data_IF_906141232716
#
_entry.id   IF_906141232716
#
_cell.length_a   1.000
_cell.length_b   1.000
_cell.length_c   1.000
_cell.angle_alpha   90.00
_cell.angle_beta   90.00
_cell.angle_gamma   90.00
#
_symmetry.space_group_name_H-M   'P 1'
#
loop_
_entity.id
_entity.type
_entity.pdbx_description
1 polymer ?
#
# COMPACT_ATOMS: atom_id res chain seq x y z
N UNK A 1 -17.66 -14.68 2.08
CA UNK A 1 -16.94 -14.23 2.50
C UNK A 1 -16.31 -12.89 2.78
N UNK A 2 -15.33 -12.22 3.63
CA UNK A 2 -15.28 -11.30 3.90
C UNK A 2 -15.09 -10.34 3.08
N UNK A 3 -14.78 -10.22 1.67
CA UNK A 3 -15.06 -9.35 0.52
C UNK A 3 -16.81 -8.72 0.32
N UNK A 4 -18.24 -10.50 0.91
CA UNK A 4 -19.23 -9.57 0.56
C UNK A 4 -20.01 -9.77 2.00
N UNK A 5 -19.43 -9.54 2.88
CA UNK A 5 -19.32 -9.25 4.46
C UNK A 5 -19.84 -10.79 5.26
N UNK A 6 -19.65 -11.50 4.43
CA UNK A 6 -20.49 -12.82 5.01
C UNK A 6 -19.42 -13.77 6.19
N UNK A 7 -18.31 -12.73 6.52
CA UNK A 7 -17.33 -13.35 7.45
C UNK A 7 -16.53 -11.87 8.34
N UNK A 8 -16.35 -12.34 9.16
CA UNK A 8 -15.20 -11.09 10.05
C UNK A 8 -14.15 -10.95 9.58
N UNK A 9 -13.58 -9.95 9.31
CA UNK A 9 -11.59 -9.93 8.84
C UNK A 9 -11.19 -10.80 10.07
N UNK A 10 -11.51 -10.84 11.37
CA UNK A 10 -10.26 -11.21 12.19
C UNK A 10 -10.38 -12.81 12.15
N UNK A 11 -11.41 -13.56 12.02
CA UNK A 11 -11.30 -14.59 11.83
C UNK A 11 -10.69 -15.05 10.07
N UNK A 12 -10.07 -14.23 9.34
CA UNK A 12 -9.61 -14.80 7.76
C UNK A 12 -8.30 -14.34 8.39
N UNK A 13 -7.83 -13.51 9.29
CA UNK A 13 -6.99 -13.40 9.36
C UNK A 13 -6.02 -15.07 9.89
N UNK A 14 -4.70 -14.37 9.44
CA UNK A 14 -3.87 -15.88 9.75
C UNK A 14 -2.77 -15.36 10.27
N UNK A 15 -2.02 -16.17 11.13
CA UNK A 15 -0.68 -15.81 11.99
C UNK A 15 0.30 -15.99 10.75
N UNK A 16 1.29 -15.27 11.17
CA UNK A 16 2.93 -15.62 10.30
C UNK A 16 3.74 -15.82 10.72
N UNK A 17 4.56 -16.18 10.30
CA UNK A 17 6.12 -16.43 11.19
C UNK A 17 6.70 -15.50 11.62
N UNK A 18 6.37 -14.60 11.33
CA UNK A 18 6.65 -12.70 11.63
C UNK A 18 5.89 -12.39 13.19
N UNK A 19 5.97 -12.23 14.44
CA UNK A 19 5.07 -11.61 15.53
C UNK A 19 4.49 -10.80 15.49
N UNK A 20 3.41 -10.58 15.49
CA UNK A 20 2.77 -9.32 15.26
C UNK A 20 2.18 -8.96 13.87
N UNK A 21 2.62 -9.44 12.48
CA UNK A 21 2.03 -9.70 11.68
C UNK A 21 1.02 -10.94 11.54
N UNK A 22 0.09 -10.55 11.00
CA UNK A 22 -1.34 -10.88 10.57
C UNK A 22 -1.32 -11.44 9.03
N UNK A 23 -1.51 -11.82 8.48
CA UNK A 23 -2.27 -11.88 6.59
C UNK A 23 -3.74 -12.12 6.39
N UNK A 24 -4.49 -11.49 5.63
CA UNK A 24 -5.70 -11.71 5.45
C UNK A 24 -5.42 -12.01 4.11
N UNK A 25 -5.17 -13.99 3.42
CA UNK A 25 -4.88 -14.15 2.37
C UNK A 25 -6.11 -13.71 1.09
N UNK A 26 -5.67 -13.43 0.06
CA UNK A 26 -7.06 -13.42 -1.30
C UNK A 26 -6.70 -14.59 -2.24
N UNK A 27 -7.69 -14.75 -3.26
CA UNK A 27 -6.79 -15.82 -4.11
C UNK A 27 -7.21 -15.48 -5.24
N UNK A 28 -7.62 -15.93 -6.22
CA UNK A 28 -8.13 -15.98 -8.03
C UNK A 28 -10.09 -15.90 -7.81
N UNK A 29 -10.24 -16.04 -6.94
CA UNK A 29 -11.80 -16.04 -6.85
C UNK A 29 -11.89 -14.52 -6.12
N UNK A 30 -11.29 -13.79 -5.54
CA UNK A 30 -11.36 -12.49 -5.28
C UNK A 30 -11.91 -11.47 -6.87
N UNK A 31 -11.44 -11.90 -7.56
CA UNK A 31 -11.59 -11.43 -9.19
C UNK A 31 -13.23 -11.41 -9.43
N UNK A 32 -13.76 -12.34 -8.98
CA UNK A 32 -15.22 -12.81 -9.14
C UNK A 32 -16.01 -12.26 -8.45
N UNK A 33 -15.82 -11.22 -7.13
CA UNK A 33 -16.22 -10.40 -6.27
C UNK A 33 -16.57 -9.26 -7.17
N UNK A 34 -16.21 -8.50 -7.82
CA UNK A 34 -16.42 -7.96 -8.73
C UNK A 34 -17.94 -7.60 -9.49
N UNK A 35 -17.63 -8.80 -10.14
CA UNK A 35 -19.24 -9.18 -10.59
C UNK A 35 -20.40 -9.20 -9.54
N UNK A 36 -19.91 -9.87 -8.92
CA UNK A 36 -21.39 -10.30 -8.13
C UNK A 36 -22.11 -8.84 -7.11
N UNK A 37 -20.71 -8.32 -6.69
CA UNK A 37 -20.64 -6.56 -6.20
C UNK A 37 -21.60 -5.66 -7.46
N UNK A 38 -21.97 -6.15 -8.29
CA UNK A 38 -21.68 -5.15 -9.51
C UNK A 38 -22.99 -4.51 -9.42
N UNK A 39 -24.20 -5.05 -8.72
CA UNK A 39 -25.47 -4.97 -8.40
C UNK A 39 -25.87 -4.19 -7.24
N UNK A 40 -24.92 -4.66 -6.29
CA UNK A 40 -24.75 -4.40 -4.71
C UNK A 40 -24.77 -3.10 -4.11
N UNK A 41 -26.08 -2.22 -3.63
CA UNK A 41 -25.80 -0.62 -3.01
C UNK A 41 -24.62 -0.76 -1.68
N UNK A 42 -23.92 0.00 -2.12
CA UNK A 42 -22.81 0.32 -0.95
C UNK A 42 -21.87 -0.69 -1.64
N UNK A 43 -21.37 -1.05 -2.88
CA UNK A 43 -20.31 -1.94 -3.06
C UNK A 43 -18.99 -1.47 -3.13
N UNK A 44 -18.46 -0.11 -2.92
CA UNK A 44 -17.81 0.59 -2.85
C UNK A 44 -17.12 0.82 -1.50
N UNK A 45 -18.16 0.08 -0.59
CA UNK A 45 -17.53 0.45 1.16
C UNK A 45 -17.54 -0.78 1.61
N UNK A 46 -17.48 -2.00 1.25
CA UNK A 46 -17.34 -3.29 1.18
C UNK A 46 -16.29 -3.33 2.35
N UNK A 47 -15.19 -3.28 1.90
CA UNK A 47 -13.88 -2.99 2.55
C UNK A 47 -14.09 -2.60 3.94
N UNK A 48 -14.11 -1.27 3.74
CA UNK A 48 -14.57 -0.59 4.77
C UNK A 48 -15.00 -0.75 6.09
N UNK A 49 -16.45 -1.03 5.88
CA UNK A 49 -17.12 -1.76 6.45
C UNK A 49 -16.83 -2.84 7.32
N UNK A 50 -15.55 -3.92 6.41
CA UNK A 50 -15.47 -5.28 7.17
C UNK A 50 -14.11 -4.72 7.87
N UNK A 51 -13.42 -3.89 7.93
CA UNK A 51 -12.29 -2.83 8.50
C UNK A 51 -13.00 -1.84 9.85
N UNK A 52 -14.45 -1.88 10.38
CA UNK A 52 -15.07 -0.79 11.09
C UNK A 52 -14.73 -1.43 12.78
N UNK A 53 -14.72 -3.02 12.79
CA UNK A 53 -14.88 -3.26 14.07
C UNK A 53 -13.23 -3.42 14.36
N UNK A 54 -12.29 -3.35 13.32
CA UNK A 54 -10.44 -3.36 13.59
C UNK A 54 -10.59 -1.68 14.06
N UNK A 55 -10.73 -0.53 13.40
CA UNK A 55 -10.83 0.97 13.74
C UNK A 55 -11.57 1.17 14.99
N UNK A 56 -12.61 0.26 15.47
CA UNK A 56 -13.29 0.45 16.72
C UNK A 56 -12.36 -0.18 17.98
N UNK A 57 -11.66 -0.81 17.80
CA UNK A 57 -10.53 -1.60 18.34
C UNK A 57 -9.55 -0.28 19.12
N UNK A 58 -9.76 -0.49 20.76
CA UNK A 58 -8.72 0.64 21.87
C UNK A 58 -8.16 -0.20 22.74
N UNK A 59 -8.27 -1.48 22.07
CA UNK A 59 -7.24 -2.58 23.18
C UNK A 59 -5.82 -2.31 22.91
N UNK A 60 -4.99 -2.50 24.17
CA UNK A 60 -3.70 -2.71 23.40
C UNK A 60 -2.91 -3.79 23.08
N UNK A 61 -3.73 -4.71 22.49
CA UNK A 61 -3.31 -5.60 21.60
C UNK A 61 -3.65 -4.86 19.77
N UNK A 62 -4.62 -4.25 20.04
CA UNK A 62 -4.98 -3.65 18.48
C UNK A 62 -3.84 -3.42 17.58
N UNK A 63 -4.27 -3.52 16.38
CA UNK A 63 -3.08 -3.60 14.89
C UNK A 63 -3.28 -1.60 14.96
N UNK A 64 -1.55 -1.66 14.74
CA UNK A 64 -1.56 0.23 14.59
C UNK A 64 -1.52 0.21 13.04
N UNK A 65 -1.12 -0.68 12.35
CA UNK A 65 -1.04 -0.52 10.67
C UNK A 65 -1.90 -1.61 9.70
N UNK A 66 -2.99 -1.34 9.32
CA UNK A 66 -3.52 -2.17 8.15
C UNK A 66 -2.74 -2.21 7.03
N UNK A 67 -2.36 -2.83 5.81
CA UNK A 67 -1.76 -2.19 4.46
C UNK A 67 -2.43 -3.32 4.06
N UNK A 68 -2.94 -2.68 3.09
CA UNK A 68 -4.11 -3.40 1.62
C UNK A 68 -3.08 -3.13 0.72
N UNK A 69 -2.64 -4.51 -0.29
CA UNK A 69 -2.16 -4.73 -1.12
C UNK A 69 -2.82 -4.61 -2.30
N UNK A 70 -2.34 -3.52 -3.16
CA UNK A 70 -3.59 -3.76 -4.67
C UNK A 70 -2.98 -3.78 -5.90
N UNK A 71 -4.07 -4.61 -6.82
CA UNK A 71 -3.39 -4.46 -7.99
C UNK A 71 -3.19 -3.14 -9.00
N UNK A 72 -2.53 -3.19 -9.74
CA UNK A 72 -2.04 -2.11 -10.71
C UNK A 72 -3.36 -1.57 -11.61
N UNK A 73 -4.81 -2.25 -11.20
CA UNK A 73 -5.75 -1.95 -12.14
C UNK A 73 -6.70 -1.38 -11.59
N UNK A 74 -7.45 -0.07 -12.10
CA UNK A 74 -8.35 0.98 -10.98
C UNK A 74 -9.72 0.10 -11.17
N UNK A 75 -10.11 -0.38 -10.90
CA UNK A 75 -11.13 -1.29 -10.76
C UNK A 75 -11.73 -1.48 -8.87
N UNK A 76 -12.86 -1.68 -9.25
CA UNK A 76 -13.50 -1.94 -8.28
C UNK A 76 -12.83 -2.34 -6.55
N UNK A 77 -12.20 -3.65 -6.65
CA UNK A 77 -11.45 -3.53 -5.85
C UNK A 77 -9.94 -2.76 -4.90
N UNK A 78 -9.87 -1.92 -6.05
CA UNK A 78 -8.83 -0.51 -5.90
C UNK A 78 -9.65 0.67 -5.44
N UNK A 79 -10.99 0.52 -5.47
CA UNK A 79 -11.78 2.03 -5.14
C UNK A 79 -12.47 1.30 -3.66
N UNK A 80 -12.42 0.33 -3.35
CA UNK A 80 -12.71 -0.03 -2.31
C UNK A 80 -11.54 -0.31 -1.10
N UNK A 81 -10.33 -0.68 -1.36
CA UNK A 81 -9.06 -0.19 -0.97
C UNK A 81 -9.11 1.28 -0.38
N UNK A 82 -9.31 2.27 -1.52
CA UNK A 82 -9.18 3.62 -1.07
C UNK A 82 -10.13 4.07 -0.66
N UNK A 83 -10.79 3.67 -0.53
CA UNK A 83 -12.77 4.16 0.46
C UNK A 83 -12.27 3.69 1.62
N UNK A 84 -11.86 2.81 2.03
CA UNK A 84 -11.12 1.83 3.31
C UNK A 84 -10.10 2.97 3.81
N UNK A 85 -8.96 3.43 3.31
CA UNK A 85 -7.84 3.55 3.85
C UNK A 85 -7.89 4.96 4.52
N UNK A 86 -7.22 5.33 4.90
CA UNK A 86 -6.58 6.61 5.31
C UNK A 86 -5.60 7.60 4.64
N UNK A 87 -4.88 6.61 3.98
CA UNK A 87 -3.55 6.92 3.05
C UNK A 87 -3.04 6.01 2.34
N UNK A 88 -2.55 6.78 0.74
CA UNK A 88 -2.00 5.61 0.00
C UNK A 88 -0.82 6.09 -0.34
N UNK A 89 0.37 4.93 -0.22
CA UNK A 89 1.41 4.72 -0.30
C UNK A 89 1.56 4.41 -1.85
N UNK A 90 1.99 4.81 -2.78
CA UNK A 90 2.68 4.82 -3.99
C UNK A 90 4.06 3.98 -4.17
N UNK A 91 4.31 3.24 -4.17
CA UNK A 91 5.63 2.53 -4.69
C UNK A 91 5.87 2.26 -6.56
N UNK A 92 6.83 3.31 -6.88
CA UNK A 92 6.72 3.74 -8.22
C UNK A 92 8.25 3.23 -9.10
N UNK A 93 8.18 2.44 -9.66
CA UNK A 93 9.31 2.24 -10.17
C UNK A 93 10.18 3.50 -11.39
N UNK A 94 11.18 3.23 -11.10
CA UNK A 94 11.97 4.75 -11.89
C UNK A 94 11.89 3.77 -13.45
N UNK A 95 10.97 3.87 -14.29
CA UNK A 95 10.36 3.41 -15.26
C UNK A 95 9.97 4.77 -16.28
N UNK A 96 10.25 4.52 -17.80
CA UNK A 96 9.62 5.48 -18.89
C UNK A 96 8.87 6.18 -18.48
N UNK A 97 7.56 5.57 -18.53
CA UNK A 97 5.61 5.31 -17.71
C UNK A 97 5.54 5.95 -16.52
N UNK A 98 6.90 6.22 -15.54
CA UNK A 98 6.03 6.51 -14.16
C UNK A 98 5.31 7.89 -14.00
N UNK A 99 5.74 8.95 -14.49
CA UNK A 99 5.14 10.16 -13.95
C UNK A 99 3.70 10.26 -14.78
N UNK A 100 3.60 9.37 -15.93
CA UNK A 100 2.12 9.69 -16.45
C UNK A 100 0.83 8.75 -15.62
N UNK A 101 1.57 6.98 -15.34
CA UNK A 101 0.85 6.72 -14.42
C UNK A 101 0.49 6.88 -13.12
N UNK A 102 1.41 7.49 -12.64
CA UNK A 102 1.40 8.66 -11.00
C UNK A 102 0.36 9.39 -11.63
N UNK A 103 0.64 10.58 -12.35
CA UNK A 103 -0.92 10.91 -13.35
C UNK A 103 -2.21 10.77 -13.11
N UNK A 104 -2.36 9.74 -13.54
CA UNK A 104 -3.59 8.78 -13.83
C UNK A 104 -3.96 8.59 -12.27
N UNK A 105 -2.98 8.19 -11.32
CA UNK A 105 -3.54 7.35 -9.87
C UNK A 105 -3.76 8.65 -9.04
N UNK A 106 -3.05 10.18 -9.36
CA UNK A 106 -3.38 11.28 -8.71
C UNK A 106 -4.85 11.26 -9.19
N UNK A 107 -5.54 11.20 -10.41
CA UNK A 107 -6.76 11.95 -10.64
C UNK A 107 -7.93 10.72 -9.88
N UNK A 108 -8.03 9.24 -10.30
CA UNK A 108 -8.27 8.45 -9.29
C UNK A 108 -8.33 8.85 -8.18
N UNK A 109 -7.63 9.27 -7.32
CA UNK A 109 -7.09 9.48 -6.15
C UNK A 109 -8.27 10.81 -5.45
N UNK A 110 -8.13 11.89 -6.46
CA UNK A 110 -8.56 12.96 -6.58
C UNK A 110 -11.06 12.58 -6.89
N UNK A 111 -11.11 11.33 -7.06
CA UNK A 111 -12.15 10.88 -8.07
C UNK A 111 -12.68 10.41 -6.49
N UNK A 112 -12.02 9.23 -5.85
CA UNK A 112 -12.17 8.98 -4.70
C UNK A 112 -12.23 10.09 -3.36
N UNK A 113 -11.47 10.34 -3.72
CA UNK A 113 -12.14 11.65 -2.46
C UNK A 113 -13.16 12.60 -2.58
N UNK A 114 -13.62 13.28 -4.09
CA UNK A 114 -14.13 14.33 -3.92
C UNK A 114 -15.74 13.06 -3.66
N UNK A 115 -15.61 12.35 -3.71
CA UNK A 115 -17.08 10.99 -3.75
C UNK A 115 -17.35 9.89 -2.71
N UNK A 116 -15.95 9.66 -2.01
CA UNK A 116 -16.33 8.22 -1.15
C UNK A 116 -15.61 8.23 -0.39
N UNK A 117 -14.31 9.03 -0.02
CA UNK A 117 -13.50 9.65 1.13
C UNK A 117 -12.69 10.26 0.77
N UNK A 118 -13.34 11.69 1.64
CA UNK A 118 -12.69 12.88 1.69
C UNK A 118 -11.75 12.98 2.57
N UNK A 119 -11.30 12.26 3.66
CA UNK A 119 -10.15 12.60 4.05
C UNK A 119 -8.77 11.26 3.19
N UNK A 120 -9.25 10.88 2.49
CA UNK A 120 -8.07 9.98 1.69
C UNK A 120 -6.71 10.72 1.44
N UNK A 121 -5.70 9.99 1.93
CA UNK A 121 -4.62 11.28 1.59
C UNK A 121 -3.13 10.51 0.61
N UNK A 122 -2.32 11.62 0.23
CA UNK A 122 -1.57 10.55 -0.26
C UNK A 122 -0.43 10.30 0.96
N UNK A 123 0.20 9.30 1.20
CA UNK A 123 0.98 9.32 2.43
C UNK A 123 2.53 9.47 1.81
N UNK A 124 2.72 9.09 0.56
CA UNK A 124 3.68 9.57 -0.27
C UNK A 124 4.02 8.37 -1.15
N UNK A 125 5.47 8.82 -2.25
CA UNK A 125 5.73 8.14 -3.15
C UNK A 125 7.17 7.51 -2.78
N UNK A 126 6.96 6.17 -3.34
CA UNK A 126 8.62 5.56 -2.97
C UNK A 126 8.74 5.02 -4.40
N UNK A 127 10.27 5.63 -4.60
CA UNK A 127 10.82 5.20 -5.70
C UNK A 127 11.32 3.49 -5.77
N UNK A 128 11.09 2.70 -6.68
CA UNK A 128 11.68 1.47 -6.52
C UNK A 128 12.29 0.96 -7.70
N UNK A 129 13.14 -0.36 -7.51
CA UNK A 129 13.93 -0.46 -9.07
C UNK A 129 14.64 0.31 -9.07
N UNK A 130 15.41 0.84 -8.43
CA UNK A 130 16.19 1.98 -8.86
C UNK A 130 17.39 1.47 -9.24
N UNK A 131 18.16 1.81 -10.43
CA UNK A 131 19.33 1.39 -10.57
C UNK A 131 20.29 2.68 -11.10
N UNK A 132 21.46 2.98 -10.13
CA UNK A 132 22.33 3.66 -10.14
C UNK A 132 22.98 3.78 -11.63
N UNK A 133 23.01 2.85 -12.51
CA UNK A 133 23.79 2.64 -13.81
C UNK A 133 23.10 2.83 -15.13
N UNK A 134 22.15 3.14 -14.52
CA UNK A 134 20.79 3.68 -15.43
C UNK A 134 20.36 4.72 -15.63
N UNK A 135 20.88 6.21 -16.50
CA UNK A 135 20.44 7.50 -16.40
C UNK A 135 19.42 7.68 -16.52
N UNK A 136 18.13 6.87 -17.01
CA UNK A 136 16.57 7.18 -16.96
C UNK A 136 16.44 6.71 -15.56
N UNK A 137 16.88 5.84 -14.69
CA UNK A 137 16.26 5.78 -13.45
C UNK A 137 16.33 6.86 -12.87
N UNK A 138 17.45 7.68 -12.64
CA UNK A 138 17.97 8.75 -12.44
C UNK A 138 17.15 10.40 -12.74
N UNK A 139 17.16 10.38 -14.07
CA UNK A 139 16.06 11.42 -14.71
C UNK A 139 14.17 11.15 -14.03
N UNK A 140 14.03 9.62 -14.03
CA UNK A 140 12.57 9.85 -13.42
C UNK A 140 12.78 10.20 -12.40
N UNK A 141 13.36 10.27 -11.42
CA UNK A 141 14.06 10.32 -9.94
C UNK A 141 13.68 11.64 -9.75
N UNK A 142 14.59 12.21 -10.62
CA UNK A 142 14.12 13.92 -10.62
C UNK A 142 13.20 14.42 -11.16
N UNK A 143 12.74 13.81 -11.86
CA UNK A 143 11.46 14.55 -12.38
C UNK A 143 10.27 14.25 -11.58
N UNK A 144 10.46 12.83 -10.52
CA UNK A 144 9.08 12.90 -9.64
C UNK A 144 9.16 13.61 -8.53
N UNK A 145 10.60 14.09 -7.71
CA UNK A 145 10.66 14.74 -6.84
C UNK A 145 10.84 16.10 -7.58
N UNK A 146 10.91 16.94 -8.15
CA UNK A 146 10.45 18.13 -8.87
C UNK A 146 8.83 18.04 -9.12
N UNK A 147 8.36 17.40 -8.98
CA UNK A 147 6.83 17.22 -8.97
C UNK A 147 5.95 17.65 -8.11
N UNK A 148 6.54 16.51 -6.92
CA UNK A 148 6.05 15.74 -5.98
C UNK A 148 6.82 16.51 -4.56
N UNK A 149 7.78 17.08 -4.55
CA UNK A 149 8.32 17.83 -3.21
C UNK A 149 8.69 16.52 -2.17
N UNK A 150 8.39 17.12 -0.85
CA UNK A 150 8.36 16.49 0.28
C UNK A 150 7.45 14.83 0.16
N UNK A 151 6.30 14.79 -0.51
CA UNK A 151 5.33 13.71 -1.31
C UNK A 151 6.40 12.33 -1.43
N UNK A 152 7.41 12.81 -1.96
CA UNK A 152 8.79 11.75 -2.26
C UNK A 152 9.06 11.13 -0.99
N UNK A 153 9.58 9.59 -0.87
CA UNK A 153 9.98 9.59 0.19
C UNK A 153 11.80 10.09 0.29
N UNK A 154 12.38 10.17 0.80
CA UNK A 154 14.01 9.87 0.55
C UNK A 154 14.94 8.56 0.47
N UNK A 155 14.22 7.42 0.89
CA UNK A 155 14.71 6.43 0.64
C UNK A 155 14.18 5.94 -0.39
N UNK A 156 15.18 5.28 -0.69
CA UNK A 156 15.04 4.89 -2.35
C UNK A 156 14.86 3.25 -2.37
N UNK A 157 13.72 2.09 -3.23
CA UNK A 157 14.15 0.78 -3.11
C UNK A 157 15.23 0.30 -4.53
N UNK A 158 16.53 0.23 -4.23
CA UNK A 158 17.28 -0.47 -5.35
C UNK A 158 16.69 -1.61 -6.21
N UNK A 159 16.74 -1.46 -7.19
CA UNK A 159 17.06 -3.18 -7.78
C UNK A 159 17.86 -4.53 -7.29
N UNK A 160 17.14 -5.64 -6.49
CA UNK A 160 17.77 -6.17 -6.19
C UNK A 160 17.56 -7.48 -6.57
N UNK A 161 18.19 -8.30 -6.47
CA UNK A 161 17.72 -9.81 -6.93
C UNK A 161 17.31 -10.80 -5.65
N UNK A 162 17.80 -10.39 -4.60
CA UNK A 162 17.51 -10.90 -3.09
C UNK A 162 15.52 -10.81 -3.00
N UNK A 163 15.12 -9.65 -3.52
CA UNK A 163 13.83 -8.82 -3.57
C UNK A 163 12.88 -9.53 -4.50
N UNK A 164 13.48 -10.03 -5.46
CA UNK A 164 13.06 -10.81 -6.70
C UNK A 164 12.89 -12.48 -6.36
N UNK A 165 13.80 -12.81 -5.72
CA UNK A 165 14.21 -14.24 -5.12
C UNK A 165 13.10 -14.88 -3.59
N UNK A 166 13.08 -13.74 -3.02
CA UNK A 166 12.63 -14.36 -1.24
C UNK A 166 10.89 -14.85 -1.62
N UNK A 167 10.19 -14.76 -2.40
CA UNK A 167 8.94 -14.36 -2.46
C UNK A 167 8.89 -15.92 -2.97
N UNK A 168 9.78 -16.81 -3.46
CA UNK A 168 9.65 -18.16 -4.51
C UNK A 168 9.78 -19.10 -2.97
N UNK A 169 10.52 -18.47 -1.85
CA UNK A 169 10.98 -19.20 -0.93
C UNK A 169 9.87 -19.10 0.33
N UNK A 170 8.82 -18.22 -0.14
CA UNK A 170 7.47 -17.76 1.18
C UNK A 170 8.42 -17.04 2.09
N UNK A 171 9.00 -16.23 1.97
CA UNK A 171 9.53 -15.58 2.56
C UNK A 171 9.70 -14.04 2.21
N UNK A 172 9.62 -12.99 3.55
CA UNK A 172 9.86 -11.85 3.21
C UNK A 172 11.42 -11.38 3.14
N UNK A 173 11.44 -10.38 2.22
CA UNK A 173 13.40 -10.30 2.05
C UNK A 173 14.02 -10.43 3.33
N UNK A 174 13.46 -9.66 4.16
CA UNK A 174 14.41 -9.43 5.82
C UNK A 174 14.53 -10.48 6.47
N UNK A 175 13.48 -11.94 6.45
CA UNK A 175 14.11 -13.02 6.35
C UNK A 175 14.76 -13.65 5.75
N UNK A 176 14.66 -13.50 4.48
CA UNK A 176 15.40 -14.21 3.46
C UNK A 176 16.94 -14.20 3.62
N UNK A 177 17.26 -12.37 3.55
CA UNK A 177 18.60 -12.02 3.64
C UNK A 177 18.18 -10.46 3.86
N UNK A 178 18.72 -10.47 5.42
CA UNK A 178 18.78 -9.40 5.89
C UNK A 178 19.99 -8.04 5.36
N UNK A 179 21.04 -8.25 5.11
CA UNK A 179 21.79 -8.22 4.46
C UNK A 179 21.99 -7.52 3.21
N UNK A 180 21.02 -7.71 2.42
CA UNK A 180 21.05 -7.78 1.10
C UNK A 180 20.47 -5.73 1.11
N UNK A 181 21.22 -5.09 0.18
CA UNK A 181 20.55 -3.63 -0.05
C UNK A 181 19.09 -3.46 -0.20
N UNK A 182 18.27 -4.67 -0.63
CA UNK A 182 17.07 -4.52 -0.64
C UNK A 182 16.46 -4.47 0.91
N UNK A 183 16.55 -4.98 1.75
CA UNK A 183 16.20 -5.10 2.75
C UNK A 183 16.56 -3.80 3.58
N UNK A 184 17.93 -3.25 3.71
CA UNK A 184 18.20 -2.49 4.60
C UNK A 184 17.03 -1.04 3.88
N UNK A 185 17.22 -1.07 2.44
CA UNK A 185 16.32 0.15 1.32
C UNK A 185 15.03 0.20 2.58
N UNK A 186 14.46 -1.36 2.63
CA UNK A 186 13.42 -1.54 3.39
C UNK A 186 12.84 -0.81 4.80
N UNK A 187 14.12 -1.19 5.83
CA UNK A 187 13.95 -0.95 7.09
C UNK A 187 14.15 0.42 7.25
N UNK A 188 14.94 1.28 6.38
CA UNK A 188 15.01 2.35 5.89
C UNK A 188 13.34 3.24 5.70
N UNK A 189 12.81 3.06 5.06
CA UNK A 189 11.75 3.32 4.59
C UNK A 189 10.92 3.30 5.87
N UNK A 190 10.81 1.79 6.10
CA UNK A 190 9.80 1.83 7.61
C UNK A 190 9.86 2.96 8.21
N UNK A 191 11.44 2.91 8.71
CA UNK A 191 11.38 4.28 9.71
C UNK A 191 11.26 5.60 9.21
N UNK A 192 11.48 5.50 8.16
CA UNK A 192 10.46 7.27 7.26
C UNK A 192 9.64 7.40 7.50
N UNK A 193 8.25 6.07 7.33
CA UNK A 193 7.25 6.01 7.16
C UNK A 193 6.65 6.28 8.65
N UNK A 194 6.99 5.89 9.57
CA UNK A 194 6.92 5.93 11.00
C UNK A 194 7.36 7.60 11.37
N UNK A 195 8.02 7.79 11.01
CA UNK A 195 9.00 9.11 11.27
C UNK A 195 7.81 10.31 10.94
N UNK A 196 7.72 10.64 9.50
CA UNK A 196 6.48 10.98 8.59
C UNK A 196 5.30 11.36 9.58
N UNK A 197 4.24 9.92 9.80
CA UNK A 197 3.53 9.63 10.58
C UNK A 197 3.36 10.63 11.65
N UNK A 198 4.35 10.44 12.90
CA UNK A 198 4.48 10.77 13.84
C UNK A 198 4.52 12.56 13.87
N UNK A 199 5.04 13.04 13.18
CA UNK A 199 5.20 14.53 12.88
C UNK A 199 3.87 14.76 12.40
N UNK A 200 3.04 13.93 11.56
CA UNK A 200 1.56 14.25 11.32
C UNK A 200 1.23 14.78 12.75
N UNK A 201 1.10 13.84 13.10
CA UNK A 201 -0.27 13.40 14.23
C UNK A 201 0.40 14.43 15.41
N UNK A 202 1.81 15.00 15.86
CA UNK A 202 1.81 16.05 16.29
C UNK A 202 1.61 17.60 15.70
N UNK A 203 1.23 17.55 14.77
CA UNK A 203 1.38 18.99 13.74
C UNK A 203 -1.08 19.08 14.12
N UNK A 204 -1.58 17.81 14.30
CA UNK A 204 -3.08 17.69 14.46
C UNK A 204 -3.45 18.24 15.90
N UNK A 205 -2.36 17.79 16.60
CA UNK A 205 -2.94 17.69 17.91
C UNK A 205 -2.64 19.78 18.83
#
# INVERSE_FOLDING_TARGET
DVGLGERPILEAAVETALPGLHLVPSDADLSGVEMELAQVAGRSFKLRDALATLRADTSPDRYTYVLIDCPPSLNLLTVNAMAAADAVLVPLQCEFFALEGLSQLMRTVDLVRGSLNPTLEIQGVVLTMYDKRNSLSEQVALDVRSHFGDKVYETVIPRNVRVSEAPSFGKPVLIYDLKCAGSQAYLKLAKEVVARERARQTQAA
#
